data_IF_454702471286
#
_entry.id   IF_454702471286
#
_cell.length_a   1.000
_cell.length_b   1.000
_cell.length_c   1.000
_cell.angle_alpha   90.00
_cell.angle_beta   90.00
_cell.angle_gamma   90.00
#
_symmetry.space_group_name_H-M   'P 1'
#
loop_
_entity.id
_entity.type
_entity.pdbx_description
1 polymer ?
#
# COMPACT_ATOMS: atom_id res chain seq x y z
N UNK A 1 -63.28 -6.69 22.57
CA UNK A 1 -61.97 -6.07 22.96
C UNK A 1 -61.07 -7.02 22.40
N UNK A 2 -60.09 -6.99 21.81
CA UNK A 2 -58.93 -7.37 21.42
C UNK A 2 -58.26 -6.22 20.29
N UNK A 3 -57.28 -5.94 21.18
CA UNK A 3 -56.42 -4.80 20.42
C UNK A 3 -55.04 -5.97 19.57
N UNK A 4 -54.75 -5.53 18.82
CA UNK A 4 -53.93 -6.56 18.29
C UNK A 4 -52.76 -5.49 18.05
N UNK A 5 -51.85 -5.13 18.95
CA UNK A 5 -50.67 -4.66 18.80
C UNK A 5 -49.89 -5.19 17.81
N UNK A 6 -49.36 -4.11 16.90
CA UNK A 6 -48.25 -4.52 15.58
C UNK A 6 -47.03 -4.37 16.55
N UNK A 7 -46.06 -4.90 16.16
CA UNK A 7 -44.76 -4.37 17.12
C UNK A 7 -43.67 -4.65 15.52
N UNK A 8 -43.58 -3.68 14.91
CA UNK A 8 -42.41 -3.86 14.03
C UNK A 8 -40.79 -3.28 14.88
N UNK A 9 -39.82 -4.54 14.96
CA UNK A 9 -38.92 -4.38 14.98
C UNK A 9 -38.30 -3.55 13.76
N UNK A 10 -38.15 -2.44 13.64
CA UNK A 10 -36.99 -1.55 12.60
C UNK A 10 -35.42 -2.18 13.08
N UNK A 11 -35.12 -2.69 12.20
CA UNK A 11 -33.39 -3.43 11.85
C UNK A 11 -32.86 -2.23 11.15
N UNK A 12 -32.49 -1.45 11.79
CA UNK A 12 -31.43 -0.15 11.81
C UNK A 12 -29.73 -0.74 11.71
N UNK A 13 -30.19 -0.89 10.31
CA UNK A 13 -28.82 -1.42 9.74
C UNK A 13 -27.88 0.16 9.67
N UNK A 14 -27.20 0.83 10.64
CA UNK A 14 -26.40 2.15 10.45
C UNK A 14 -25.47 1.39 9.03
N UNK A 15 -25.55 2.57 7.68
CA UNK A 15 -24.52 2.36 7.23
C UNK A 15 -23.23 3.02 7.68
N UNK A 16 -22.24 2.44 8.23
CA UNK A 16 -21.44 3.88 8.73
C UNK A 16 -20.69 4.40 7.39
N UNK A 17 -20.88 5.73 7.20
CA UNK A 17 -20.14 6.39 5.85
C UNK A 17 -18.56 6.64 6.50
N UNK A 18 -17.97 5.48 6.51
CA UNK A 18 -16.31 5.69 6.38
C UNK A 18 -16.09 6.71 5.84
N UNK A 19 -16.42 8.54 5.98
CA UNK A 19 -15.44 9.18 5.13
C UNK A 19 -14.28 9.20 5.14
N UNK A 20 -13.12 8.59 4.13
CA UNK A 20 -11.59 9.06 3.94
C UNK A 20 -11.57 10.19 4.13
N UNK A 21 -10.56 10.06 5.45
CA UNK A 21 -10.10 11.35 5.98
C UNK A 21 -8.66 12.19 4.76
N UNK A 22 -8.85 12.69 4.51
CA UNK A 22 -7.93 13.32 3.57
C UNK A 22 -6.27 12.93 4.23
N UNK A 23 -5.62 12.15 3.49
CA UNK A 23 -4.30 11.45 3.65
C UNK A 23 -3.77 12.52 4.48
N UNK A 24 -3.47 11.88 5.98
CA UNK A 24 -1.87 13.28 6.05
C UNK A 24 -0.44 12.55 5.78
N UNK A 25 -0.07 13.69 5.25
CA UNK A 25 1.24 13.15 4.45
C UNK A 25 1.81 12.55 5.88
N UNK A 26 2.90 11.43 5.19
CA UNK A 26 3.68 10.65 6.43
C UNK A 26 2.61 9.44 6.69
N UNK A 27 1.30 9.20 6.67
CA UNK A 27 0.17 8.45 7.08
C UNK A 27 0.75 7.06 6.61
N UNK A 28 0.16 6.82 5.11
CA UNK A 28 0.72 5.72 4.55
C UNK A 28 1.85 5.79 4.01
N UNK A 29 3.22 4.58 4.07
CA UNK A 29 4.27 5.08 3.63
C UNK A 29 4.78 3.60 3.07
N UNK A 30 5.65 3.89 2.14
CA UNK A 30 6.93 2.15 1.87
C UNK A 30 7.37 1.93 2.92
N UNK A 31 6.99 0.94 3.58
CA UNK A 31 7.66 1.01 4.81
C UNK A 31 9.05 -0.40 4.87
N UNK A 32 8.54 -1.74 3.60
CA UNK A 32 10.03 -2.30 3.34
C UNK A 32 9.68 -2.70 1.99
N UNK A 33 11.19 -2.73 1.49
CA UNK A 33 11.49 -2.99 -0.06
C UNK A 33 12.81 -4.00 0.19
N UNK A 34 11.84 -5.17 0.06
CA UNK A 34 12.26 -6.89 -0.74
C UNK A 34 12.62 -7.38 -1.84
N UNK A 35 14.25 -7.39 -2.34
CA UNK A 35 14.86 -7.72 -3.15
C UNK A 35 15.45 -9.30 -3.40
N UNK A 36 14.05 -9.76 -3.43
CA UNK A 36 14.71 -11.59 -3.61
C UNK A 36 14.01 -12.62 -4.31
N UNK A 37 13.62 -13.62 -3.70
CA UNK A 37 12.43 -14.36 -4.49
C UNK A 37 11.57 -15.19 -4.16
N UNK A 38 9.98 -14.80 -4.00
CA UNK A 38 10.11 -13.56 -4.59
C UNK A 38 10.05 -12.06 -3.93
N UNK A 39 10.39 -10.95 -4.69
CA UNK A 39 10.24 -9.69 -4.47
C UNK A 39 8.77 -9.49 -3.53
N UNK A 40 9.18 -8.53 -3.24
CA UNK A 40 8.14 -7.61 -2.56
C UNK A 40 7.62 -6.07 -2.02
N UNK A 41 6.85 -5.57 -1.88
CA UNK A 41 6.75 -4.32 -1.13
C UNK A 41 5.55 -4.11 -0.33
N UNK A 42 5.99 -3.31 0.82
CA UNK A 42 5.51 -3.63 1.89
C UNK A 42 4.95 -1.82 2.14
N UNK A 43 3.78 -1.60 2.53
CA UNK A 43 3.32 -0.63 2.99
C UNK A 43 2.62 -0.61 4.09
N UNK A 44 2.84 0.78 5.47
CA UNK A 44 2.15 0.47 6.44
C UNK A 44 1.61 1.96 6.39
N UNK A 45 0.16 1.51 7.04
CA UNK A 45 -0.63 2.61 7.53
C UNK A 45 0.12 3.02 9.47
N UNK A 46 0.58 4.03 9.68
CA UNK A 46 1.29 5.01 10.58
C UNK A 46 0.21 5.88 11.33
N UNK A 47 -0.76 6.20 10.63
CA UNK A 47 -1.32 7.74 11.19
C UNK A 47 -2.61 6.44 12.33
N UNK A 48 -3.62 7.65 12.75
CA UNK A 48 -4.47 7.21 13.92
C UNK A 48 -5.60 6.85 13.08
N UNK A 49 -6.03 6.69 11.71
CA UNK A 49 -7.07 6.47 11.20
C UNK A 49 -7.19 5.29 10.26
N UNK A 50 -8.14 4.68 9.56
CA UNK A 50 -8.31 4.18 8.39
C UNK A 50 -7.86 4.88 7.04
N UNK A 51 -7.03 4.33 6.32
CA UNK A 51 -7.04 4.74 4.74
C UNK A 51 -7.99 4.00 3.65
N UNK A 52 -8.38 5.12 2.80
CA UNK A 52 -9.04 4.23 1.47
C UNK A 52 -8.25 4.69 0.57
N UNK A 53 -7.30 3.45 -0.01
CA UNK A 53 -6.02 3.57 -1.04
C UNK A 53 -6.66 2.88 -2.35
N UNK A 54 -7.72 2.83 -2.70
CA UNK A 54 -8.72 2.66 -3.91
C UNK A 54 -7.85 3.08 -4.97
N UNK A 55 -7.18 2.50 -5.41
CA UNK A 55 -6.96 3.14 -7.27
C UNK A 55 -5.19 3.79 -6.88
N UNK A 56 -5.23 3.36 -5.27
CA UNK A 56 -3.62 3.98 -5.42
C UNK A 56 -2.27 3.34 -6.41
N UNK A 57 -1.31 3.56 -6.26
CA UNK A 57 -0.33 3.01 -7.39
C UNK A 57 0.82 2.66 -6.29
N UNK A 58 1.90 1.85 -6.77
CA UNK A 58 3.28 1.03 -6.62
C UNK A 58 3.67 1.04 -7.77
N UNK A 59 4.83 1.80 -8.34
CA UNK A 59 5.43 2.00 -9.07
C UNK A 59 7.33 2.00 -8.42
N UNK A 60 7.45 0.55 -9.45
CA UNK A 60 9.21 0.29 -9.21
C UNK A 60 9.87 0.71 -10.43
N UNK A 61 10.89 1.16 -10.09
CA UNK A 61 12.15 1.27 -11.46
C UNK A 61 13.10 1.14 -11.19
N UNK A 62 14.09 0.25 -11.84
CA UNK A 62 15.47 0.29 -11.20
C UNK A 62 16.47 0.47 -12.96
N UNK A 63 17.43 0.71 -13.17
CA UNK A 63 18.45 1.33 -13.98
C UNK A 63 17.51 2.43 -15.14
N UNK A 64 17.51 2.12 -16.54
CA UNK A 64 16.35 2.78 -17.07
C UNK A 64 15.06 2.12 -17.58
N UNK A 65 14.80 1.41 -17.17
CA UNK A 65 13.43 0.52 -17.37
C UNK A 65 12.48 0.83 -17.01
N UNK A 66 11.36 1.15 -17.48
CA UNK A 66 10.07 1.16 -16.72
C UNK A 66 9.04 -0.12 -16.26
N UNK A 67 8.76 -0.35 -15.58
CA UNK A 67 8.07 -1.55 -14.97
C UNK A 67 6.54 -1.38 -15.08
N UNK A 68 5.96 -2.58 -15.24
CA UNK A 68 4.39 -2.35 -15.05
C UNK A 68 3.82 -1.79 -13.28
N UNK A 69 3.03 -0.96 -12.96
CA UNK A 69 1.88 -0.37 -12.27
C UNK A 69 1.28 -1.02 -11.80
N UNK A 70 1.64 -1.18 -10.12
CA UNK A 70 0.43 -2.19 -9.63
C UNK A 70 -0.68 -1.14 -8.84
N UNK A 71 -1.84 -1.37 -8.84
CA UNK A 71 -2.98 -0.50 -8.80
C UNK A 71 -3.57 -1.41 -7.77
N UNK A 72 -4.08 -0.89 -6.56
CA UNK A 72 -4.74 -1.06 -5.48
C UNK A 72 -6.30 -1.11 -5.88
N UNK A 73 -6.92 -2.28 -5.71
CA UNK A 73 -8.36 -2.96 -5.69
C UNK A 73 -9.11 -2.00 -5.24
N UNK A 74 -10.65 -1.30 -5.90
CA UNK A 74 -11.53 -0.69 -5.58
C UNK A 74 -12.14 -1.39 -4.05
N UNK A 75 -12.19 -0.32 -2.81
CA UNK A 75 -12.77 -0.75 -1.45
C UNK A 75 -11.40 -1.48 -0.61
N UNK A 76 -10.61 -1.20 -0.89
CA UNK A 76 -9.02 -1.33 -0.40
C UNK A 76 -8.33 -0.48 0.35
N UNK A 77 -8.92 -0.51 1.73
CA UNK A 77 -8.94 0.14 2.85
C UNK A 77 -7.81 -0.58 4.15
N UNK A 78 -6.80 0.39 4.38
CA UNK A 78 -6.08 0.32 5.10
C UNK A 78 -5.91 0.63 6.83
N UNK A 79 -5.94 -0.19 7.35
CA UNK A 79 -6.70 0.06 8.89
C UNK A 79 -5.09 1.23 9.72
N UNK A 80 -5.60 1.53 10.71
CA UNK A 80 -4.50 1.81 11.97
C UNK A 80 -3.49 1.00 12.19
N UNK A 81 -2.24 1.03 11.83
CA UNK A 81 -1.19 0.37 11.90
C UNK A 81 -1.55 -1.55 11.24
N UNK A 82 -1.80 -1.18 10.34
CA UNK A 82 -2.10 -2.43 9.24
C UNK A 82 -0.81 -2.29 8.34
N UNK A 83 -0.38 -3.38 7.78
CA UNK A 83 0.75 -3.42 6.46
C UNK A 83 -0.29 -4.56 5.29
N UNK A 84 0.48 -3.69 4.58
CA UNK A 84 -0.38 -4.33 3.28
C UNK A 84 0.79 -4.95 2.61
N UNK A 85 1.24 -6.33 1.97
CA UNK A 85 2.36 -6.91 1.63
C UNK A 85 2.11 -7.30 -0.44
N UNK A 86 2.97 -6.21 -1.40
CA UNK A 86 2.35 -6.46 -2.60
C UNK A 86 3.40 -7.20 -3.35
N UNK A 87 3.66 -8.82 -3.11
CA UNK A 87 4.25 -9.76 -3.71
C UNK A 87 4.22 -10.09 -5.13
N UNK A 88 5.61 -10.10 -5.83
CA UNK A 88 5.44 -10.25 -7.39
C UNK A 88 5.17 -11.23 -7.56
N UNK A 89 4.11 -11.50 -8.66
CA UNK A 89 3.48 -12.55 -9.56
C UNK A 89 2.79 -13.21 -8.15
N UNK A 90 2.23 -14.26 -8.55
CA UNK A 90 1.67 -15.21 -7.98
C UNK A 90 2.73 -15.84 -6.90
N UNK A 91 3.91 -15.92 -6.31
CA UNK A 91 4.39 -16.09 -5.18
C UNK A 91 4.02 -16.26 -4.28
N UNK A 92 3.93 -17.24 -3.15
CA UNK A 92 4.41 -17.41 -1.70
C UNK A 92 5.73 -17.13 -1.47
N UNK A 93 5.71 -16.12 0.24
CA UNK A 93 6.98 -15.84 0.59
C UNK A 93 7.14 -16.77 1.14
N UNK A 94 8.81 -16.74 0.88
CA UNK A 94 9.70 -18.03 2.08
C UNK A 94 9.78 -17.80 3.37
N UNK A 95 10.01 -19.02 4.03
CA UNK A 95 9.18 -18.74 5.70
C UNK A 95 10.62 -18.15 6.33
N UNK A 96 11.84 -18.26 5.48
CA UNK A 96 12.58 -17.54 6.32
C UNK A 96 12.71 -15.88 5.65
N UNK A 97 12.30 -14.90 5.32
CA UNK A 97 11.61 -14.11 5.22
C UNK A 97 11.07 -13.42 6.62
N UNK A 98 11.98 -12.71 7.11
CA UNK A 98 10.78 -11.84 8.49
C UNK A 98 10.29 -11.45 7.90
N UNK A 99 8.71 -12.00 7.62
CA UNK A 99 7.51 -11.51 7.07
C UNK A 99 7.10 -10.14 8.32
N UNK A 100 6.08 -9.57 7.58
CA UNK A 100 5.93 -8.00 8.05
C UNK A 100 5.04 -8.83 9.46
N UNK A 101 4.34 -8.04 10.49
CA UNK A 101 3.33 -8.47 11.94
C UNK A 101 2.37 -9.45 11.30
N UNK A 102 1.74 -10.42 12.08
CA UNK A 102 0.93 -11.31 11.76
C UNK A 102 -0.16 -10.18 11.87
N UNK A 103 -1.35 -11.24 10.27
CA UNK A 103 -2.46 -10.24 10.01
C UNK A 103 -2.18 -9.55 8.80
N UNK A 104 -0.99 -9.19 8.29
CA UNK A 104 -1.21 -8.70 7.19
C UNK A 104 -1.81 -9.23 5.79
N UNK A 105 -2.07 -8.04 4.87
CA UNK A 105 -3.18 -8.43 3.91
C UNK A 105 -2.02 -8.72 2.68
N UNK A 106 -2.34 -9.60 1.69
CA UNK A 106 -1.41 -9.74 0.58
C UNK A 106 -2.03 -9.92 -0.54
N UNK A 107 -1.54 -9.02 -1.49
CA UNK A 107 -1.68 -8.71 -3.13
C UNK A 107 -0.67 -9.25 -3.82
N UNK A 108 -0.92 -9.38 -5.09
CA UNK A 108 -0.09 -10.46 -6.26
C UNK A 108 0.15 -9.39 -7.48
N UNK A 109 0.87 -8.84 -7.88
CA UNK A 109 1.36 -8.57 -8.88
C UNK A 109 0.70 -8.88 -10.29
N UNK A 110 0.61 -10.06 -10.47
CA UNK A 110 0.69 -11.06 -11.67
C UNK A 110 1.42 -10.42 -13.03
N UNK A 111 2.64 -9.79 -12.74
CA UNK A 111 2.82 -8.98 -14.10
C UNK A 111 3.65 -10.09 -15.10
N UNK A 112 4.65 -11.37 -14.36
CA UNK A 112 5.02 -12.34 -15.15
C UNK A 112 6.56 -12.15 -15.20
N UNK A 113 7.09 -11.24 -14.59
CA UNK A 113 8.54 -10.72 -14.62
C UNK A 113 9.11 -9.98 -13.39
N UNK A 114 10.51 -10.05 -13.36
CA UNK A 114 11.33 -9.67 -12.23
C UNK A 114 10.82 -7.87 -11.92
N UNK A 115 10.11 -7.77 -10.78
CA UNK A 115 9.24 -6.51 -10.83
C UNK A 115 10.28 -5.14 -9.78
N UNK A 116 10.96 -5.83 -9.14
CA UNK A 116 11.70 -4.53 -7.92
C UNK A 116 13.17 -5.12 -8.45
N UNK A 117 14.44 -3.84 -8.31
CA UNK A 117 15.82 -4.07 -9.06
C UNK A 117 16.33 -4.54 -8.31
N UNK A 118 17.55 -5.67 -8.04
CA UNK A 118 18.01 -6.49 -7.15
C UNK A 118 19.23 -5.88 -6.32
N UNK A 119 19.68 -4.78 -7.22
CA UNK A 119 21.16 -4.09 -6.39
C UNK A 119 20.36 -2.45 -6.10
N UNK A 120 19.99 -1.74 -7.16
CA UNK A 120 19.55 -0.61 -7.05
C UNK A 120 17.96 0.12 -7.89
N UNK A 121 17.51 0.80 -6.75
CA UNK A 121 16.11 1.33 -7.50
C UNK A 121 15.08 2.53 -7.05
N UNK A 122 14.18 2.36 -7.02
CA UNK A 122 13.20 3.34 -7.11
C UNK A 122 11.94 2.79 -6.63
N UNK A 123 10.63 3.15 -5.32
CA UNK A 123 9.46 2.40 -5.68
C UNK A 123 8.91 3.66 -5.05
N UNK A 124 7.94 4.07 -6.07
CA UNK A 124 7.03 5.20 -5.42
C UNK A 124 5.39 4.85 -5.25
N UNK A 125 4.98 5.19 -4.09
CA UNK A 125 4.01 5.22 -3.81
C UNK A 125 2.82 6.45 -4.03
N UNK A 126 1.77 6.34 -4.46
CA UNK A 126 0.76 7.30 -4.98
C UNK A 126 -0.37 7.14 -4.86
N UNK A 127 -1.71 8.22 -4.83
CA UNK A 127 -2.79 8.47 -4.59
C UNK A 127 -3.19 8.00 -6.20
N UNK A 128 -4.84 8.24 -5.76
CA UNK A 128 -5.35 8.19 -7.54
C UNK A 128 -5.36 8.91 -8.51
N UNK A 129 -5.05 9.76 -8.20
CA UNK A 129 -4.76 11.20 -8.27
C UNK A 129 -3.44 11.19 -9.22
N UNK A 130 -2.52 10.09 -8.94
CA UNK A 130 -0.91 10.38 -9.57
C UNK A 130 -0.51 11.86 -8.35
N UNK A 131 -0.82 11.75 -7.46
CA UNK A 131 -0.52 12.89 -6.74
C UNK A 131 0.58 11.65 -5.67
N UNK A 132 2.31 11.93 -5.63
CA UNK A 132 2.96 11.36 -4.64
C UNK A 132 2.91 10.92 -3.09
N UNK A 133 2.69 9.91 -2.90
CA UNK A 133 2.46 10.00 -1.05
C UNK A 133 3.93 9.36 -0.54
N UNK A 134 4.55 8.51 -1.28
CA UNK A 134 6.14 8.23 -0.78
C UNK A 134 6.73 7.85 -1.73
N UNK A 135 8.36 7.89 -1.77
CA UNK A 135 9.02 7.79 -2.20
C UNK A 135 10.58 6.96 -2.05
N UNK A 136 10.76 5.49 -1.96
CA UNK A 136 11.90 4.96 -1.48
C UNK A 136 12.92 4.91 -2.82
N UNK A 137 14.14 5.21 -2.22
CA UNK A 137 15.14 4.80 -3.13
C UNK A 137 16.25 3.82 -2.55
N UNK A 138 17.01 2.76 -3.17
CA UNK A 138 17.96 2.29 -2.56
C UNK A 138 18.88 1.64 -3.43
N UNK A 139 20.14 1.38 -2.86
CA UNK A 139 21.27 0.59 -4.11
C UNK A 139 22.60 1.48 -3.76
N UNK A 140 23.74 1.36 -4.52
CA UNK A 140 24.70 1.98 -3.77
C UNK A 140 25.25 3.64 -4.69
N UNK A 141 24.15 4.04 -4.63
CA UNK A 141 23.86 6.12 -4.82
C UNK A 141 23.28 6.37 -3.30
N UNK A 142 23.81 6.12 -2.57
CA UNK A 142 23.73 6.50 -1.00
C UNK A 142 22.82 7.89 -0.83
N UNK A 143 21.58 7.50 -1.07
CA UNK A 143 20.25 8.46 -0.78
C UNK A 143 19.50 7.68 0.24
N UNK A 144 19.53 7.77 1.50
CA UNK A 144 18.78 7.24 2.49
C UNK A 144 16.66 7.43 1.65
N UNK A 145 16.06 6.89 2.34
CA UNK A 145 14.78 7.21 2.06
C UNK A 145 14.43 8.53 2.42
N UNK A 146 13.72 9.57 1.63
CA UNK A 146 13.48 10.53 1.45
C UNK A 146 12.73 11.19 2.65
N UNK A 147 13.18 12.20 3.24
CA UNK A 147 12.42 12.05 4.92
C UNK A 147 11.21 13.25 3.88
N UNK A 148 9.87 12.25 4.91
CA UNK A 148 8.55 12.19 4.60
C UNK A 148 7.92 13.63 4.24
N UNK A 149 9.20 14.67 4.17
CA UNK A 149 8.35 16.14 3.45
C UNK A 149 8.77 16.75 2.10
N UNK A 150 9.83 15.78 1.80
CA UNK A 150 9.92 16.10 0.01
C UNK A 150 9.13 15.92 -0.35
N UNK A 151 8.56 16.63 -1.37
CA UNK A 151 7.51 16.29 -2.78
C UNK A 151 8.42 15.74 -3.36
N UNK A 152 7.87 14.38 -3.87
CA UNK A 152 8.66 13.51 -4.79
C UNK A 152 8.94 13.81 -5.65
N UNK A 153 10.10 14.46 -6.00
CA UNK A 153 10.79 14.87 -6.81
C UNK A 153 12.00 13.97 -7.33
N UNK A 154 12.21 13.50 -8.63
CA UNK A 154 13.19 12.89 -9.68
C UNK A 154 14.31 13.36 -9.31
N UNK A 155 14.74 14.73 -8.57
CA UNK A 155 16.23 15.36 -8.37
C UNK A 155 17.12 14.25 -7.88
N UNK A 156 17.71 14.21 -8.98
CA UNK A 156 18.70 13.12 -8.74
C UNK A 156 19.70 14.15 -7.87
N UNK A 157 20.53 13.37 -6.68
CA UNK A 157 21.41 14.14 -5.97
C UNK A 157 22.62 14.65 -6.42
#
# INVERSE_FOLDING_TARGET
MQERSLWIAAVLTALALVLAAPVVPGQVLVNEVYTGDPDFIEIANFGPSPVDISGWKLDASFGFSVYPTFVFPSGTVIGLGEFFLVIENSASLPATVTPPPAGTITFHTQFGYGWVGTSSGSVQLSDATNHCIDLVKFGTMGVLAPPVTTPCSFENP
#
